data_IF_330455973113
#
_entry.id   IF_330455973113
#
_cell.length_a   1.000
_cell.length_b   1.000
_cell.length_c   1.000
_cell.angle_alpha   90.00
_cell.angle_beta   90.00
_cell.angle_gamma   90.00
#
_symmetry.space_group_name_H-M   'P 1'
#
loop_
_entity.id
_entity.type
_entity.pdbx_description
1 polymer ?
#
# COMPACT_ATOMS: atom_id res chain seq x y z
N UNK A 1 5.29 3.59 -11.18
CA UNK A 1 5.08 2.52 -11.37
C UNK A 1 5.51 1.89 -12.63
N UNK A 2 5.62 2.78 -13.86
CA UNK A 2 6.51 2.34 -14.97
C UNK A 2 8.38 2.75 -14.72
N UNK A 3 8.48 3.93 -14.09
CA UNK A 3 9.82 3.58 -13.74
C UNK A 3 10.40 2.98 -12.69
N UNK A 4 9.42 2.33 -11.84
CA UNK A 4 10.08 0.86 -10.91
C UNK A 4 10.18 -0.52 -11.63
N UNK A 5 9.27 -0.46 -12.66
CA UNK A 5 9.72 -2.30 -13.59
C UNK A 5 10.93 -1.58 -14.67
N UNK A 6 11.81 -0.75 -14.72
CA UNK A 6 12.60 -0.21 -15.19
C UNK A 6 13.86 -0.06 -14.42
N UNK A 7 14.08 -0.41 -13.05
CA UNK A 7 14.89 -0.39 -12.47
C UNK A 7 16.12 -1.20 -12.63
N UNK A 8 17.04 -0.76 -12.72
CA UNK A 8 18.71 -1.90 -12.63
C UNK A 8 18.92 -2.51 -11.67
N UNK A 9 18.98 -3.78 -12.47
CA UNK A 9 19.63 -4.78 -11.27
C UNK A 9 20.49 -4.22 -10.84
N UNK A 10 20.39 -4.36 -9.36
CA UNK A 10 21.03 -3.80 -8.26
C UNK A 10 21.10 -2.79 -7.92
N UNK A 11 19.89 -2.10 -7.91
CA UNK A 11 19.08 -0.28 -7.76
C UNK A 11 19.49 -0.06 -6.49
N UNK A 12 19.46 -1.02 -5.51
CA UNK A 12 19.63 -0.92 -3.88
C UNK A 12 21.19 -0.91 -3.78
N UNK A 13 22.11 -0.95 -4.43
CA UNK A 13 23.71 -1.31 -4.53
C UNK A 13 24.04 -2.36 -3.81
N UNK A 14 22.83 -3.49 -3.85
CA UNK A 14 23.05 -4.70 -3.88
C UNK A 14 22.85 -5.81 -5.31
N UNK A 15 21.51 -6.23 -4.93
CA UNK A 15 21.26 -7.37 -6.05
C UNK A 15 19.67 -7.00 -6.19
N UNK A 16 18.92 -6.10 -5.91
CA UNK A 16 17.57 -5.74 -5.57
C UNK A 16 17.52 -5.90 -7.76
N UNK A 17 16.47 -6.66 -7.30
CA UNK A 17 15.02 -6.99 -8.53
C UNK A 17 14.13 -5.60 -8.86
N UNK A 18 14.24 -5.33 -10.44
CA UNK A 18 13.31 -3.99 -10.28
C UNK A 18 11.74 -4.94 -10.36
N UNK A 19 11.13 -3.90 -9.95
CA UNK A 19 9.32 -4.62 -9.60
C UNK A 19 8.53 -5.38 -10.79
N UNK A 20 8.21 -6.81 -10.69
CA UNK A 20 8.22 -7.30 -11.90
C UNK A 20 7.05 -6.86 -12.72
N UNK A 21 6.58 -6.76 -13.78
CA UNK A 21 5.64 -5.69 -14.40
C UNK A 21 4.38 -6.63 -14.36
N UNK A 22 3.91 -8.42 -13.74
CA UNK A 22 2.94 -8.85 -13.21
C UNK A 22 2.55 -8.02 -12.10
N UNK A 23 3.19 -8.56 -10.70
CA UNK A 23 3.33 -7.30 -9.64
C UNK A 23 3.04 -6.04 -9.74
N UNK A 24 3.54 -5.07 -10.48
CA UNK A 24 3.14 -3.71 -10.88
C UNK A 24 1.61 -3.39 -11.76
N UNK A 25 1.64 -4.68 -12.61
CA UNK A 25 0.15 -4.55 -13.29
C UNK A 25 -0.86 -5.01 -12.05
N UNK A 26 -0.78 -5.59 -11.55
CA UNK A 26 -1.47 -6.34 -10.63
C UNK A 26 -2.05 -4.97 -9.22
N UNK A 27 -0.83 -4.33 -8.80
CA UNK A 27 -1.05 -3.67 -7.40
C UNK A 27 -1.60 -2.38 -7.91
N UNK A 28 -1.67 -2.17 -9.38
CA UNK A 28 -1.98 -0.87 -10.28
C UNK A 28 -4.14 -1.43 -9.97
N UNK A 29 -4.53 -2.41 -10.15
CA UNK A 29 -5.74 -2.83 -10.75
C UNK A 29 -5.86 -2.73 -9.29
N UNK A 30 -5.39 -3.78 -8.26
CA UNK A 30 -5.97 -3.82 -6.81
C UNK A 30 -6.09 -2.24 -6.11
N UNK A 31 -5.37 -1.35 -6.29
CA UNK A 31 -5.42 -0.18 -5.83
C UNK A 31 -6.85 0.61 -6.42
N UNK A 32 -7.06 0.17 -8.06
CA UNK A 32 -8.09 0.82 -8.54
C UNK A 32 -9.17 0.09 -7.97
N UNK A 33 -9.53 -0.86 -7.50
CA UNK A 33 -10.60 -2.10 -6.88
C UNK A 33 -10.93 -1.25 -5.08
N UNK A 34 -10.01 -0.52 -4.77
CA UNK A 34 -9.88 -0.37 -2.95
C UNK A 34 -9.73 0.68 -2.73
N UNK A 35 -9.19 1.98 -3.57
CA UNK A 35 -9.28 3.31 -3.48
C UNK A 35 -10.26 4.02 -3.88
N UNK A 36 -11.26 4.26 -2.88
CA UNK A 36 -12.40 5.49 -2.56
C UNK A 36 -11.59 6.69 -3.64
N UNK A 37 -12.73 7.31 -4.42
CA UNK A 37 -12.51 8.90 -4.81
C UNK A 37 -12.06 9.82 -3.93
N UNK A 38 -10.91 10.54 -4.12
CA UNK A 38 -10.43 11.72 -3.14
C UNK A 38 -9.47 10.61 -1.54
N UNK A 39 -9.28 9.25 -1.86
CA UNK A 39 -8.54 8.78 -1.21
C UNK A 39 -7.08 9.54 -1.16
N UNK A 40 -6.09 9.50 0.13
CA UNK A 40 -5.12 10.31 -0.22
C UNK A 40 -3.73 9.10 -0.41
N UNK A 41 -2.96 9.92 -1.41
CA UNK A 41 -2.47 8.83 -2.37
C UNK A 41 -1.04 8.26 -1.80
N UNK A 42 -0.88 6.87 -1.95
CA UNK A 42 0.27 6.24 -0.86
C UNK A 42 1.36 6.42 -1.82
N UNK A 43 2.33 6.17 -0.67
CA UNK A 43 3.58 6.21 -1.51
C UNK A 43 4.00 4.45 -2.23
N UNK A 44 4.59 4.39 -3.09
CA UNK A 44 4.96 2.91 -3.60
C UNK A 44 6.34 2.77 -3.81
N UNK A 45 6.57 1.87 -3.28
CA UNK A 45 8.23 1.50 -3.13
C UNK A 45 8.52 0.23 -3.60
N UNK A 46 9.83 -0.04 -4.21
CA UNK A 46 9.91 -1.02 -5.23
C UNK A 46 10.59 -1.83 -4.21
N UNK A 47 10.32 -3.36 -3.99
CA UNK A 47 10.87 -4.97 -2.96
C UNK A 47 11.75 -4.77 -3.90
N UNK A 48 13.01 -5.83 -2.98
CA UNK A 48 14.21 -6.50 -3.67
C UNK A 48 14.24 -7.73 -5.07
N UNK A 49 13.16 -7.83 -4.86
CA UNK A 49 12.98 -9.62 -5.16
C UNK A 49 11.33 -9.50 -6.02
N UNK A 50 11.36 -8.30 -6.79
CA UNK A 50 10.07 -7.72 -7.92
C UNK A 50 8.84 -7.66 -6.97
N UNK A 51 8.64 -7.77 -6.36
CA UNK A 51 7.69 -7.12 -5.00
C UNK A 51 7.82 -5.81 -5.09
N UNK A 52 6.26 -5.10 -4.53
CA UNK A 52 6.12 -3.89 -4.51
C UNK A 52 5.03 -3.50 -3.14
N UNK A 53 5.53 -2.57 -2.24
CA UNK A 53 5.14 -1.97 -0.88
C UNK A 53 4.34 -0.98 -1.35
N UNK A 54 3.26 -0.91 -0.93
CA UNK A 54 2.41 0.61 -0.89
C UNK A 54 1.78 0.90 0.65
N UNK A 55 2.14 1.97 0.77
CA UNK A 55 2.32 2.64 2.33
C UNK A 55 1.31 3.97 2.22
N UNK A 56 0.34 4.28 3.36
CA UNK A 56 -0.17 5.80 3.45
C UNK A 56 0.60 5.40 4.99
N UNK A 57 1.11 6.38 5.36
CA UNK A 57 1.39 7.37 6.69
C UNK A 57 0.90 8.52 7.19
N UNK A 58 -0.32 8.81 7.55
CA UNK A 58 -1.82 9.38 7.87
C UNK A 58 -1.57 10.12 9.81
N UNK A 59 -1.68 10.78 10.00
CA UNK A 59 -1.59 11.36 11.37
C UNK A 59 -2.92 10.25 11.96
N UNK A 60 -3.97 9.66 10.93
CA UNK A 60 -4.73 8.62 11.53
C UNK A 60 -4.23 7.36 11.87
N UNK A 61 -2.80 6.77 11.40
CA UNK A 61 -2.50 5.81 11.72
C UNK A 61 -2.11 5.42 10.10
N UNK A 62 -1.62 4.05 10.35
CA UNK A 62 -0.53 3.85 9.52
C UNK A 62 -1.04 2.33 8.28
N UNK A 63 -0.91 2.63 7.00
CA UNK A 63 -1.86 1.73 6.02
C UNK A 63 -0.23 0.98 5.42
N UNK A 64 0.14 -0.59 5.16
CA UNK A 64 0.82 -1.08 4.70
C UNK A 64 0.94 -2.02 3.80
N UNK A 65 0.82 -2.39 2.46
CA UNK A 65 0.70 -3.19 1.58
C UNK A 65 1.70 -3.99 1.03
N UNK A 66 2.05 -5.27 1.38
CA UNK A 66 3.62 -6.08 0.84
C UNK A 66 3.08 -7.08 -0.22
N UNK A 67 2.90 -6.29 -2.02
CA UNK A 67 2.24 -7.08 -2.74
C UNK A 67 3.60 -8.16 -2.92
N UNK A 68 4.08 -9.12 -2.67
CA UNK A 68 4.74 -10.05 -2.82
C UNK A 68 4.52 -9.85 -4.10
N UNK A 69 3.71 -11.15 -4.80
CA UNK A 69 2.98 -11.10 -5.95
C UNK A 69 1.63 -11.01 -6.57
N UNK A 70 1.20 -11.57 -7.80
CA UNK A 70 -0.40 -11.60 -7.80
C UNK A 70 -0.97 -12.10 -6.96
N UNK A 71 -2.29 -11.78 -6.12
CA UNK A 71 -3.18 -12.57 -5.58
C UNK A 71 -2.41 -12.94 -3.86
N UNK A 72 -1.10 -12.66 -3.37
CA UNK A 72 -0.56 -12.73 -2.32
C UNK A 72 -0.11 -11.13 -2.01
N UNK A 73 -0.62 -10.90 -0.58
CA UNK A 73 -0.36 -9.59 -0.32
C UNK A 73 -0.44 -9.58 1.23
N UNK A 74 0.36 -9.36 1.93
CA UNK A 74 0.18 -8.75 3.25
C UNK A 74 -0.19 -7.74 3.43
N UNK A 75 -0.97 -7.42 4.62
CA UNK A 75 -1.36 -6.47 4.62
C UNK A 75 -0.93 -6.06 6.20
N UNK A 76 -1.07 -4.93 6.30
CA UNK A 76 -0.44 -4.30 8.20
C UNK A 76 -1.74 -3.14 8.14
N UNK A 77 -1.93 -2.52 9.55
CA UNK A 77 -1.94 -1.41 9.63
C UNK A 77 -1.92 -1.18 10.82
N UNK A 78 -1.64 -0.19 12.13
CA UNK A 78 -1.44 0.67 12.79
C UNK A 78 -2.21 2.01 12.84
N UNK A 79 -3.10 1.90 13.98
CA UNK A 79 -3.95 3.20 14.25
C UNK A 79 -4.00 2.95 16.04
N UNK A 80 -4.28 4.41 16.91
CA UNK A 80 -4.53 4.49 18.29
C UNK A 80 -5.26 3.61 18.46
N UNK A 81 -6.44 2.31 17.69
CA UNK A 81 -6.98 1.50 18.43
C UNK A 81 -6.40 0.16 18.55
N UNK A 82 -5.23 -0.36 17.86
CA UNK A 82 -4.74 -1.52 17.39
C UNK A 82 -3.47 -0.94 18.46
N UNK A 83 -2.81 0.02 18.88
CA UNK A 83 -1.54 0.18 19.23
C UNK A 83 -0.09 -0.56 18.12
N UNK A 84 0.82 -0.11 19.21
CA UNK A 84 2.34 -0.21 17.82
C UNK A 84 2.08 -1.58 17.51
N UNK A 85 1.38 -2.61 18.21
CA UNK A 85 1.74 -4.26 17.43
C UNK A 85 0.68 -3.73 16.04
N UNK A 86 -0.15 -3.07 16.24
CA UNK A 86 -1.13 -3.23 14.93
C UNK A 86 -2.09 -4.36 14.60
N UNK A 87 -2.57 -4.44 13.05
CA UNK A 87 -3.42 -5.64 13.05
C UNK A 87 -2.86 -6.10 11.86
N UNK A 88 -2.50 -7.34 11.04
CA UNK A 88 -2.64 -7.91 9.76
C UNK A 88 -3.58 -8.38 9.57
N UNK A 89 -3.37 -8.90 8.19
CA UNK A 89 -4.33 -10.05 7.14
C UNK A 89 -3.63 -10.30 5.57
N UNK A 90 -3.62 -11.36 5.50
CA UNK A 90 -2.97 -12.27 4.70
C UNK A 90 -4.14 -11.94 3.39
N UNK A 91 -3.68 -11.16 2.11
CA UNK A 91 -4.72 -11.11 1.03
C UNK A 91 -4.55 -12.14 -0.09
N UNK A 92 -5.43 -12.60 -1.05
CA UNK A 92 -5.43 -13.34 -1.60
C UNK A 92 -6.47 -13.07 -3.17
N UNK A 93 -7.69 -12.99 -2.91
CA UNK A 93 -8.67 -13.00 -3.67
C UNK A 93 -9.84 -11.62 -3.61
N UNK A 94 -9.73 -11.63 -2.37
CA UNK A 94 -10.69 -10.60 -1.14
C UNK A 94 -10.29 -9.56 -0.81
N UNK A 95 -10.21 -8.26 -1.34
CA UNK A 95 -9.43 -7.19 -0.69
C UNK A 95 -10.27 -6.43 0.03
N UNK A 96 -11.66 -6.64 0.10
CA UNK A 96 -12.57 -5.74 0.79
C UNK A 96 -12.50 -5.81 2.05
N UNK A 97 -11.45 -6.57 3.67
CA UNK A 97 -11.29 -6.21 4.77
C UNK A 97 -10.10 -4.81 4.49
N UNK A 98 -9.62 -4.35 3.52
CA UNK A 98 -8.73 -3.35 3.40
C UNK A 98 -9.42 -1.98 3.09
N UNK A 99 -10.91 -2.35 2.44
CA UNK A 99 -11.14 -0.60 2.16
C UNK A 99 -11.75 -0.32 2.91
N UNK A 100 -12.09 -1.38 4.24
CA UNK A 100 -13.03 -0.17 5.31
C UNK A 100 -11.64 0.38 5.97
N UNK A 101 -10.63 0.13 6.04
CA UNK A 101 -9.21 0.71 6.03
C UNK A 101 -8.84 1.72 5.95
N UNK A 102 -8.25 1.89 4.18
CA UNK A 102 -8.66 2.89 3.57
C UNK A 102 -9.39 3.94 3.54
N UNK A 103 -10.90 3.26 4.25
CA UNK A 103 -12.01 4.23 3.85
C UNK A 103 -11.57 5.08 5.79
N UNK A 104 -10.99 4.57 6.49
CA UNK A 104 -11.04 5.31 7.99
C UNK A 104 -10.13 6.52 7.87
N UNK A 105 -9.20 5.81 7.61
CA UNK A 105 -8.06 6.95 7.26
C UNK A 105 -8.11 8.00 5.98
N UNK A 106 -8.92 8.24 5.13
CA UNK A 106 -9.61 8.97 4.17
C UNK A 106 -11.00 10.07 5.12
N UNK A 107 -11.60 9.53 5.50
CA UNK A 107 -12.37 10.19 6.22
C UNK A 107 -11.66 11.01 7.28
N UNK A 108 -10.89 10.17 8.08
CA UNK A 108 -9.92 11.75 8.94
C UNK A 108 -8.98 12.19 8.77
N UNK A 109 -8.15 11.83 7.66
CA UNK A 109 -7.68 13.09 7.04
C UNK A 109 -8.28 14.31 6.15
N UNK A 110 -9.60 13.96 5.62
CA UNK A 110 -10.72 15.00 5.52
C UNK A 110 -11.09 15.97 6.38
N UNK A 111 -11.32 15.42 7.34
CA UNK A 111 -11.77 16.03 8.84
C UNK A 111 -10.60 16.49 9.20
N UNK A 112 -9.34 16.15 9.66
CA UNK A 112 -8.07 16.86 9.76
C UNK A 112 -7.97 18.40 8.90
N UNK A 113 -7.96 18.30 7.89
CA UNK A 113 -8.21 19.31 6.75
C UNK A 113 -9.17 20.23 6.85
N UNK A 114 -10.25 19.94 7.30
CA UNK A 114 -11.61 20.96 7.17
C UNK A 114 -11.54 21.04 8.39
N UNK A 115 -10.86 20.97 9.62
CA UNK A 115 -10.64 21.41 10.72
C UNK A 115 -9.44 22.92 10.95
N UNK A 116 -8.94 22.04 9.72
CA UNK A 116 -7.72 23.89 9.60
C UNK A 116 -7.59 24.69 8.94
N UNK A 117 -9.60 24.26 7.86
CA UNK A 117 -9.24 25.84 7.44
C UNK A 117 -10.59 26.95 8.13
#
# INVERSE_FOLDING_TARGET
MQDLIRLDVGWDGYRGQPVSFETANFAVRMLESILPSGAPAPQVIPGISGDVQIEWHTEAGDIELHVRRPNSVHAWRETDATGEDGEEVELTFDFRPIVSWIKQISEATADADAAAA
#
